data_IF_662918352576
#
_entry.id   IF_662918352576
#
_cell.length_a   1.000
_cell.length_b   1.000
_cell.length_c   1.000
_cell.angle_alpha   90.00
_cell.angle_beta   90.00
_cell.angle_gamma   90.00
#
_symmetry.space_group_name_H-M   'P 1'
#
loop_
_entity.id
_entity.type
_entity.pdbx_description
1 polymer ?
#
# COMPACT_ATOMS: atom_id res chain seq x y z
N UNK A 1 -3.28 -12.93 -27.24
CA UNK A 1 -3.69 -11.90 -26.10
C UNK A 1 -2.59 -12.55 -25.15
N UNK A 2 -1.85 -11.56 -23.91
CA UNK A 2 -0.92 -11.67 -23.24
C UNK A 2 -2.18 -12.70 -22.49
N UNK A 3 -1.64 -14.05 -21.61
CA UNK A 3 -2.15 -14.65 -20.67
C UNK A 3 -2.35 -13.61 -19.62
N UNK A 4 -3.55 -14.06 -18.67
CA UNK A 4 -3.51 -13.46 -17.53
C UNK A 4 -1.91 -13.65 -16.07
N UNK A 5 -1.69 -13.15 -15.71
CA UNK A 5 -0.59 -13.32 -14.82
C UNK A 5 -1.17 -14.23 -13.32
N UNK A 6 -2.20 -14.25 -12.89
CA UNK A 6 -2.96 -14.53 -12.12
C UNK A 6 -3.20 -15.93 -12.39
N UNK A 7 -3.41 -16.51 -13.60
CA UNK A 7 -3.44 -17.74 -14.02
C UNK A 7 -2.61 -18.56 -14.18
N UNK A 8 -1.60 -18.14 -14.08
CA UNK A 8 -0.54 -19.04 -14.56
C UNK A 8 0.24 -19.95 -13.77
N UNK A 9 0.05 -19.74 -11.89
CA UNK A 9 0.70 -20.52 -11.44
C UNK A 9 -0.35 -21.81 -10.42
N UNK A 10 -0.09 -22.89 -10.54
CA UNK A 10 -0.91 -24.02 -9.90
C UNK A 10 -0.90 -23.65 -8.23
N UNK A 11 -2.19 -24.14 -7.77
CA UNK A 11 -1.95 -23.85 -6.25
C UNK A 11 -0.54 -24.56 -5.57
N UNK A 12 -0.25 -25.72 -5.88
CA UNK A 12 0.87 -26.50 -5.40
C UNK A 12 2.22 -25.60 -5.58
N UNK A 13 2.35 -25.30 -6.69
CA UNK A 13 3.33 -24.06 -6.93
C UNK A 13 3.58 -23.29 -6.10
N UNK A 14 2.62 -22.78 -5.55
CA UNK A 14 1.86 -21.35 -4.90
C UNK A 14 2.49 -22.28 -3.65
N UNK A 15 2.10 -23.27 -2.87
CA UNK A 15 2.58 -23.61 -2.00
C UNK A 15 3.91 -24.36 -1.52
N UNK A 16 4.97 -24.10 -2.23
CA UNK A 16 6.05 -24.74 -2.77
C UNK A 16 7.33 -22.83 -2.67
N UNK A 17 6.36 -21.43 -2.19
CA UNK A 17 6.91 -20.37 -2.09
C UNK A 17 6.84 -20.88 -0.40
N UNK A 18 8.13 -19.80 -0.15
CA UNK A 18 9.05 -19.52 1.55
C UNK A 18 8.33 -18.28 2.05
N UNK A 19 7.76 -17.09 0.79
CA UNK A 19 7.70 -15.92 1.32
C UNK A 19 6.25 -15.87 2.36
N UNK A 20 6.03 -14.72 3.06
CA UNK A 20 4.97 -14.53 3.89
C UNK A 20 3.80 -15.00 3.83
N UNK A 21 3.39 -14.79 2.33
CA UNK A 21 2.31 -14.94 2.16
C UNK A 21 1.47 -16.47 1.93
N UNK A 22 2.52 -17.21 1.74
CA UNK A 22 2.16 -18.83 1.79
C UNK A 22 3.34 -19.21 2.71
N UNK A 23 4.43 -19.14 3.76
CA UNK A 23 4.99 -19.61 4.23
C UNK A 23 4.71 -19.54 6.03
N UNK A 24 3.54 -18.83 6.11
CA UNK A 24 3.11 -18.48 7.50
C UNK A 24 1.89 -19.53 7.71
N UNK A 25 1.54 -20.00 7.25
CA UNK A 25 0.57 -21.13 7.52
C UNK A 25 0.15 -22.15 7.00
N UNK A 26 -0.21 -23.16 7.60
CA UNK A 26 -0.51 -24.52 7.31
C UNK A 26 -0.96 -24.40 5.64
N UNK A 27 -0.56 -25.87 5.30
CA UNK A 27 -1.16 -26.28 3.69
C UNK A 27 -2.40 -26.17 3.58
N UNK A 28 -3.63 -26.24 4.76
CA UNK A 28 -4.83 -26.22 4.59
C UNK A 28 -5.11 -24.51 4.29
N UNK A 29 -4.44 -23.92 4.58
CA UNK A 29 -5.02 -22.86 4.83
C UNK A 29 -4.76 -22.26 3.43
N UNK A 30 -6.14 -20.95 2.89
CA UNK A 30 -6.00 -20.10 1.77
C UNK A 30 -5.52 -19.14 2.52
N UNK A 31 -4.11 -18.50 2.01
CA UNK A 31 -3.83 -17.09 2.23
C UNK A 31 -3.68 -16.17 1.62
N UNK A 32 -5.44 -15.08 2.00
CA UNK A 32 -5.37 -13.91 1.38
C UNK A 32 -5.23 -12.56 2.11
N UNK A 33 -4.27 -12.50 3.19
CA UNK A 33 -3.90 -11.81 3.85
C UNK A 33 -2.84 -10.54 3.74
N UNK A 34 -1.87 -10.85 3.24
CA UNK A 34 -0.84 -10.37 2.77
C UNK A 34 -0.78 -9.38 1.86
N UNK A 35 -0.30 -8.51 1.33
CA UNK A 35 -0.03 -7.93 -0.01
C UNK A 35 1.04 -8.25 -0.89
N UNK A 36 0.92 -9.44 -1.48
CA UNK A 36 1.94 -10.39 -2.57
C UNK A 36 0.61 -11.06 -3.22
N UNK A 37 1.34 -11.00 -4.89
CA UNK A 37 0.08 -11.34 -5.71
C UNK A 37 1.07 -12.74 -5.85
N UNK A 38 -0.01 -13.68 -6.56
CA UNK A 38 0.11 -15.01 -7.02
C UNK A 38 0.37 -15.39 -7.91
N UNK A 39 1.49 -14.79 -8.33
CA UNK A 39 2.10 -14.31 -9.90
C UNK A 39 3.16 -14.75 -9.88
N UNK A 40 4.13 -15.03 -11.29
CA UNK A 40 5.30 -15.15 -11.55
C UNK A 40 5.87 -14.04 -11.95
N UNK A 41 6.94 -13.40 -11.75
CA UNK A 41 7.90 -12.16 -12.13
C UNK A 41 7.73 -11.88 -13.16
N UNK A 42 7.70 -11.00 -13.55
CA UNK A 42 7.50 -10.17 -15.46
C UNK A 42 8.66 -10.40 -16.04
N UNK A 43 8.40 -11.24 -17.14
CA UNK A 43 9.80 -11.92 -17.79
C UNK A 43 10.87 -11.44 -17.78
N UNK A 44 10.87 -9.58 -18.15
CA UNK A 44 11.87 -8.61 -18.51
C UNK A 44 12.32 -8.40 -16.99
N UNK A 45 11.81 -8.31 -16.12
CA UNK A 45 12.38 -8.07 -14.69
C UNK A 45 13.04 -9.56 -14.16
N UNK A 46 12.52 -10.89 -14.35
CA UNK A 46 13.37 -11.78 -14.32
C UNK A 46 14.36 -12.42 -14.82
N UNK A 47 14.36 -11.42 -16.29
CA UNK A 47 15.89 -11.79 -17.34
C UNK A 47 16.92 -10.60 -16.45
N UNK A 48 16.70 -9.09 -16.46
CA UNK A 48 17.14 -8.21 -15.69
C UNK A 48 18.54 -8.85 -14.52
N UNK A 49 17.49 -9.51 -14.06
CA UNK A 49 17.89 -10.04 -12.41
C UNK A 49 19.01 -11.20 -12.90
N UNK A 50 18.52 -11.94 -13.80
CA UNK A 50 19.01 -13.66 -14.00
C UNK A 50 20.89 -12.54 -14.37
N UNK A 51 20.85 -11.50 -15.43
CA UNK A 51 22.02 -11.12 -15.66
C UNK A 51 22.93 -10.05 -15.15
N UNK A 52 22.30 -9.91 -14.15
CA UNK A 52 22.80 -9.20 -13.03
C UNK A 52 23.88 -10.34 -12.40
N UNK A 53 23.11 -11.09 -11.42
CA UNK A 53 23.78 -12.53 -10.89
C UNK A 53 24.35 -13.42 -11.84
N UNK A 54 24.63 -13.21 -13.20
CA UNK A 54 25.10 -14.38 -14.10
C UNK A 54 26.90 -13.04 -14.45
N UNK A 55 26.77 -11.87 -13.89
CA UNK A 55 27.97 -10.67 -14.05
C UNK A 55 28.15 -10.63 -12.44
N UNK A 56 28.07 -11.26 -11.49
CA UNK A 56 28.03 -10.85 -10.29
C UNK A 56 27.83 -9.52 -9.94
N UNK A 57 26.98 -8.74 -10.33
CA UNK A 57 26.50 -7.37 -10.18
C UNK A 57 25.64 -7.40 -8.92
N UNK A 58 26.52 -7.31 -7.58
CA UNK A 58 25.86 -7.73 -6.47
C UNK A 58 26.35 -6.50 -5.30
N UNK A 59 27.21 -5.49 -5.67
CA UNK A 59 27.53 -4.26 -4.65
C UNK A 59 26.85 -3.34 -4.61
N UNK A 60 26.97 -2.30 -3.87
CA UNK A 60 26.09 -1.49 -3.56
C UNK A 60 25.19 -0.80 -4.86
N UNK A 61 23.93 0.09 -4.18
CA UNK A 61 23.31 0.39 -5.63
C UNK A 61 24.53 1.93 -5.85
N UNK A 62 24.03 2.55 -7.07
CA UNK A 62 24.41 4.02 -7.81
C UNK A 62 23.62 4.06 -8.86
N UNK A 63 23.90 5.40 -8.91
CA UNK A 63 23.31 6.26 -10.21
C UNK A 63 21.53 6.26 -10.08
N UNK A 64 21.10 7.03 -11.27
CA UNK A 64 19.77 7.16 -11.90
C UNK A 64 18.84 6.67 -12.10
N UNK A 65 19.15 5.44 -12.29
CA UNK A 65 18.49 4.55 -13.39
C UNK A 65 17.11 4.20 -13.29
N UNK A 66 16.73 3.84 -11.40
CA UNK A 66 15.48 3.71 -11.09
C UNK A 66 14.63 5.15 -11.31
N UNK A 67 15.24 6.36 -10.65
CA UNK A 67 14.56 7.43 -10.64
C UNK A 67 14.03 7.84 -12.10
N UNK A 68 15.18 7.81 -13.42
CA UNK A 68 14.77 8.25 -14.68
C UNK A 68 13.68 6.80 -15.34
N UNK A 69 13.09 5.46 -14.92
CA UNK A 69 12.71 4.96 -15.15
C UNK A 69 10.85 5.28 -14.57
N UNK A 70 11.24 5.83 -13.39
CA UNK A 70 9.70 5.71 -12.59
C UNK A 70 9.35 7.62 -13.61
N UNK A 71 10.76 8.36 -13.59
CA UNK A 71 9.75 9.55 -14.66
C UNK A 71 9.24 9.23 -15.70
N UNK A 72 9.95 8.29 -16.39
CA UNK A 72 9.58 8.04 -17.70
C UNK A 72 8.26 7.32 -17.65
N UNK A 73 7.78 6.58 -16.87
CA UNK A 73 6.64 6.02 -16.43
C UNK A 73 5.70 6.97 -15.80
N UNK A 74 6.01 7.67 -15.22
CA UNK A 74 5.21 9.04 -14.74
C UNK A 74 4.52 9.37 -16.00
N UNK A 75 5.26 9.87 -16.96
CA UNK A 75 5.14 10.47 -17.65
C UNK A 75 3.99 10.10 -18.90
N UNK A 76 4.19 8.81 -19.27
CA UNK A 76 3.43 7.66 -19.74
C UNK A 76 1.87 7.43 -19.26
N UNK A 77 2.23 7.65 -17.83
CA UNK A 77 0.90 6.26 -17.51
C UNK A 77 0.34 7.59 -16.79
N UNK A 78 1.19 8.82 -15.75
CA UNK A 78 0.18 9.30 -15.09
C UNK A 78 -0.03 11.12 -15.24
N UNK A 79 0.85 11.20 -17.04
CA UNK A 79 0.88 12.49 -17.19
C UNK A 79 1.63 13.33 -16.66
N UNK A 80 2.47 13.04 -15.67
CA UNK A 80 3.53 14.15 -15.00
C UNK A 80 4.83 13.80 -15.38
N UNK A 81 5.15 15.16 -16.07
CA UNK A 81 6.08 15.07 -17.36
C UNK A 81 7.07 16.30 -16.73
N UNK A 82 7.16 16.49 -15.34
CA UNK A 82 8.25 17.58 -14.66
C UNK A 82 8.63 17.00 -13.41
N UNK A 83 8.56 15.42 -13.06
CA UNK A 83 9.04 14.72 -11.96
C UNK A 83 11.03 14.64 -12.41
N UNK A 84 11.30 15.55 -11.96
CA UNK A 84 12.96 15.44 -12.15
C UNK A 84 13.84 14.82 -11.11
N UNK A 85 14.72 13.87 -11.89
CA UNK A 85 15.55 12.81 -11.65
C UNK A 85 16.68 13.61 -10.27
N UNK A 86 16.81 15.09 -10.21
CA UNK A 86 17.80 15.65 -9.31
C UNK A 86 16.33 16.09 -7.93
N UNK A 87 15.39 15.89 -8.12
CA UNK A 87 14.77 15.71 -6.50
C UNK A 87 14.08 14.36 -6.17
N UNK A 88 14.96 13.49 -6.21
CA UNK A 88 15.02 12.47 -5.83
C UNK A 88 15.71 11.29 -5.26
N UNK A 89 15.62 10.69 -4.29
CA UNK A 89 16.49 9.66 -3.23
C UNK A 89 16.13 8.34 -3.25
N UNK A 90 17.19 7.81 -3.35
CA UNK A 90 16.99 6.21 -2.83
C UNK A 90 16.70 5.76 -1.96
N UNK A 91 15.86 5.10 -1.32
CA UNK A 91 15.09 4.68 -0.01
C UNK A 91 14.83 3.02 0.24
N UNK A 92 15.40 2.45 1.75
CA UNK A 92 15.35 1.07 0.92
C UNK A 92 13.83 0.20 0.86
N UNK A 93 12.84 1.10 1.64
CA UNK A 93 11.29 0.94 1.14
C UNK A 93 10.97 1.90 1.46
N UNK A 94 9.43 1.50 1.03
CA UNK A 94 8.47 3.10 0.98
C UNK A 94 8.33 3.39 3.03
N UNK A 95 8.37 1.94 3.77
CA UNK A 95 7.69 2.93 4.71
C UNK A 95 9.27 2.86 5.75
N UNK A 96 10.34 2.69 5.10
CA UNK A 96 11.59 3.22 6.12
C UNK A 96 11.99 4.64 5.10
N UNK A 97 11.68 4.53 4.07
CA UNK A 97 11.85 6.16 3.29
C UNK A 97 10.51 7.30 3.82
N UNK A 98 9.53 6.70 4.17
CA UNK A 98 8.70 7.35 4.59
C UNK A 98 9.23 8.03 6.34
N UNK A 99 10.07 7.27 6.86
CA UNK A 99 10.51 7.33 8.31
C UNK A 99 11.84 8.69 8.03
N UNK A 100 12.40 8.12 6.69
CA UNK A 100 13.52 9.27 6.92
C UNK A 100 13.22 10.65 6.46
N UNK A 101 12.67 10.78 5.56
CA UNK A 101 11.22 11.87 5.22
C UNK A 101 10.78 12.71 6.66
N UNK A 102 10.04 11.93 7.37
CA UNK A 102 9.66 12.12 8.64
C UNK A 102 10.44 12.82 9.22
N UNK A 103 11.75 12.68 9.60
CA UNK A 103 13.03 12.84 10.05
C UNK A 103 13.82 14.36 9.70
N UNK A 104 13.06 14.48 8.24
CA UNK A 104 13.60 15.61 7.76
C UNK A 104 12.86 16.74 7.66
N UNK A 105 11.62 16.17 8.36
CA UNK A 105 10.49 17.31 8.54
C UNK A 105 10.31 17.55 10.14
N UNK A 106 9.97 16.51 10.86
CA UNK A 106 9.85 16.50 12.17
C UNK A 106 10.58 16.32 13.07
N UNK A 107 10.58 16.33 14.31
CA UNK A 107 11.54 15.99 15.55
C UNK A 107 10.80 15.11 16.45
N UNK A 108 10.85 14.61 16.96
CA UNK A 108 10.80 13.65 18.00
C UNK A 108 9.47 14.15 18.85
N UNK A 109 8.30 13.71 19.27
CA UNK A 109 7.19 14.42 19.69
C UNK A 109 6.21 14.66 18.90
N UNK A 110 6.74 15.11 17.82
CA UNK A 110 6.02 15.71 17.10
C UNK A 110 4.62 14.64 16.68
N UNK A 111 3.64 15.78 16.20
CA UNK A 111 2.67 14.52 15.33
C UNK A 111 2.85 14.01 14.07
N UNK A 112 2.42 12.96 13.87
CA UNK A 112 1.87 12.63 12.24
C UNK A 112 0.34 12.73 12.03
N UNK A 113 -0.81 13.11 10.93
CA UNK A 113 -1.67 12.28 11.30
C UNK A 113 -1.66 11.74 10.10
N UNK A 114 -2.42 11.05 10.43
CA UNK A 114 -3.01 9.70 9.18
C UNK A 114 -4.32 9.63 9.25
N UNK A 115 -5.29 8.83 8.29
CA UNK A 115 -6.69 8.56 7.79
C UNK A 115 -7.08 7.01 7.57
N UNK A 116 -7.23 6.76 9.45
CA UNK A 116 -7.84 4.98 9.98
C UNK A 116 -9.66 5.36 8.82
N UNK A 117 -9.62 4.27 8.57
CA UNK A 117 -9.25 2.72 8.34
C UNK A 117 -7.69 2.93 7.96
N UNK A 118 -6.41 2.84 8.27
CA UNK A 118 -5.44 2.85 6.88
C UNK A 118 -4.17 1.42 7.31
N UNK A 119 -3.35 1.75 6.39
CA UNK A 119 -2.12 0.67 6.65
C UNK A 119 -1.75 0.41 7.90
N UNK A 120 -1.90 -0.67 8.76
CA UNK A 120 -1.28 -0.90 9.97
C UNK A 120 0.20 -0.43 10.49
N UNK A 121 1.45 -0.50 9.55
CA UNK A 121 2.48 0.02 9.95
C UNK A 121 2.41 1.67 10.20
N UNK A 122 2.16 2.32 9.42
CA UNK A 122 1.90 3.76 9.84
C UNK A 122 1.96 4.30 11.23
N UNK A 123 1.12 3.58 12.47
CA UNK A 123 0.84 3.40 13.03
C UNK A 123 2.51 3.20 13.69
N UNK A 124 3.14 2.01 13.74
CA UNK A 124 4.16 1.12 14.03
C UNK A 124 5.08 2.57 13.90
N UNK A 125 5.73 2.63 12.02
CA UNK A 125 6.65 2.90 11.97
C UNK A 125 6.43 4.73 12.64
N UNK A 126 5.61 5.33 12.62
CA UNK A 126 5.66 6.59 13.43
C UNK A 126 6.13 6.65 15.12
N UNK A 127 5.13 5.70 15.72
CA UNK A 127 5.89 5.78 17.05
C UNK A 127 6.75 4.97 17.52
N UNK A 128 7.39 4.18 16.79
CA UNK A 128 8.38 3.70 16.84
C UNK A 128 9.65 4.84 16.80
N UNK A 129 9.67 5.44 15.76
CA UNK A 129 10.69 6.78 15.64
C UNK A 129 10.06 8.01 16.71
N UNK A 130 9.43 7.73 17.51
CA UNK A 130 9.05 8.45 18.38
C UNK A 130 7.78 9.87 18.45
N UNK A 131 7.54 9.66 17.21
CA UNK A 131 6.67 10.56 17.03
C UNK A 131 5.18 10.21 17.02
N UNK A 132 3.91 11.16 17.18
CA UNK A 132 2.60 10.93 17.87
C UNK A 132 1.74 10.53 16.91
N UNK A 133 0.72 9.64 17.04
CA UNK A 133 -0.01 9.85 15.63
C UNK A 133 -1.53 10.23 15.91
N UNK A 134 -2.30 10.92 15.47
CA UNK A 134 -3.34 11.66 15.45
C UNK A 134 -4.22 11.36 14.33
N UNK A 135 -4.91 10.55 14.70
CA UNK A 135 -6.40 10.39 13.88
C UNK A 135 -7.04 11.05 13.10
N UNK A 136 -7.25 11.09 11.65
CA UNK A 136 -8.56 11.99 10.75
C UNK A 136 -9.33 11.12 10.28
N UNK A 137 -10.37 10.43 10.85
CA UNK A 137 -10.38 9.05 10.57
C UNK A 137 -11.23 9.28 8.76
N UNK A 138 -11.31 8.35 7.80
CA UNK A 138 -12.56 8.31 6.38
C UNK A 138 -13.99 8.44 7.15
N UNK A 139 -14.45 8.90 5.91
CA UNK A 139 -16.12 9.20 5.97
C UNK A 139 -16.28 8.08 4.65
N UNK A 140 -16.57 6.98 4.55
CA UNK A 140 -17.48 6.34 3.45
C UNK A 140 -15.69 6.39 2.60
N UNK A 141 -14.90 5.76 3.10
CA UNK A 141 -13.80 5.39 2.01
C UNK A 141 -13.39 6.95 1.88
N UNK A 142 -12.93 8.09 2.11
CA UNK A 142 -12.79 9.21 1.47
C UNK A 142 -12.63 10.32 2.37
N UNK A 143 -11.72 10.60 2.17
CA UNK A 143 -11.24 12.03 3.26
C UNK A 143 -12.07 12.91 3.42
N UNK A 144 -12.18 13.05 5.01
CA UNK A 144 -12.61 14.35 5.37
C UNK A 144 -12.44 15.08 5.78
N UNK A 145 -12.63 16.21 4.96
CA UNK A 145 -11.91 17.78 5.20
C UNK A 145 -11.86 18.34 6.58
N UNK A 146 -13.30 18.45 6.85
CA UNK A 146 -13.52 18.68 8.29
C UNK A 146 -12.66 18.01 9.73
N UNK A 147 -12.72 16.28 9.46
CA UNK A 147 -11.96 15.39 10.44
C UNK A 147 -10.15 15.57 10.45
N UNK A 148 -10.28 16.36 9.17
CA UNK A 148 -8.22 16.33 8.54
C UNK A 148 -8.12 17.78 9.68
N UNK A 149 -9.13 18.65 8.95
CA UNK A 149 -8.71 20.26 9.55
C UNK A 149 -8.80 19.97 11.18
N UNK A 150 -9.60 19.27 11.46
CA UNK A 150 -9.63 19.08 13.40
C UNK A 150 -8.51 18.23 13.78
N UNK A 151 -8.18 17.72 12.97
CA UNK A 151 -6.65 16.74 13.32
C UNK A 151 -5.62 17.48 13.54
N UNK A 152 -5.24 18.50 12.34
CA UNK A 152 -4.63 19.80 12.21
C UNK A 152 -4.19 20.36 13.22
N UNK A 153 -5.26 21.23 13.66
CA UNK A 153 -5.92 21.79 15.20
C UNK A 153 -5.39 20.62 16.73
N UNK A 154 -5.51 19.32 16.33
CA UNK A 154 -5.41 18.88 17.53
C UNK A 154 -4.04 18.54 17.81
N UNK A 155 -3.35 18.22 16.47
CA UNK A 155 -1.65 18.27 16.41
C UNK A 155 -0.94 19.44 16.68
N UNK A 156 -1.06 20.27 16.48
CA UNK A 156 -0.31 21.36 16.95
C UNK A 156 -0.91 22.32 18.24
N UNK A 157 -2.18 21.40 18.95
CA UNK A 157 -2.50 21.83 20.59
C UNK A 157 -1.53 21.39 21.66
N UNK A 158 -1.29 20.02 21.19
CA UNK A 158 -0.84 19.53 22.15
C UNK A 158 1.29 19.61 21.54
N UNK A 159 1.53 20.33 21.36
CA UNK A 159 2.61 20.60 20.74
C UNK A 159 3.26 22.28 21.40
N UNK A 160 4.62 22.28 21.24
CA UNK A 160 5.69 23.49 21.59
C UNK A 160 4.96 24.35 20.29
N UNK A 161 5.45 25.86 20.89
CA UNK A 161 5.50 26.61 19.73
C UNK A 161 5.83 26.48 18.41
N UNK A 162 7.27 25.26 18.84
CA UNK A 162 7.67 25.29 16.99
C UNK A 162 7.45 23.96 16.56
N UNK A 163 6.80 23.23 17.38
CA UNK A 163 6.37 21.82 16.89
C UNK A 163 5.62 22.14 15.36
N UNK A 164 6.42 20.88 15.11
CA UNK A 164 6.10 20.60 12.91
C UNK A 164 4.92 19.52 13.65
N UNK A 165 4.30 19.52 12.47
CA UNK A 165 3.14 18.31 12.03
C UNK A 165 3.10 18.13 10.72
N UNK A 166 3.29 16.64 10.44
CA UNK A 166 3.73 16.37 8.82
C UNK A 166 2.04 15.50 8.74
N UNK A 167 1.18 15.01 7.70
CA UNK A 167 0.51 14.46 7.28
C UNK A 167 0.72 13.29 6.59
N UNK A 168 0.80 11.97 6.66
CA UNK A 168 1.00 10.79 6.04
C UNK A 168 -0.28 10.26 5.41
N UNK A 169 -0.41 10.57 4.07
CA UNK A 169 -1.31 10.25 3.12
C UNK A 169 -1.25 8.53 2.60
N UNK A 170 -1.96 7.79 2.36
CA UNK A 170 -2.08 6.76 1.58
C UNK A 170 -2.84 6.84 0.50
N UNK A 171 -2.05 6.87 -0.57
CA UNK A 171 -2.56 7.30 -1.75
C UNK A 171 -2.08 6.62 -3.26
N UNK A 172 -2.85 5.49 -3.57
CA UNK A 172 -4.31 5.08 -3.49
C UNK A 172 -4.31 4.63 -2.00
N UNK A 173 -5.80 4.65 -1.26
CA UNK A 173 -5.69 3.99 0.05
C UNK A 173 -5.70 2.59 0.24
N UNK A 174 -5.25 2.09 1.26
CA UNK A 174 -5.11 0.57 1.91
C UNK A 174 -5.62 1.10 3.10
N UNK A 175 -6.75 0.25 3.43
CA UNK A 175 -6.99 -0.63 2.94
C UNK A 175 -7.90 -0.87 2.36
N UNK A 176 -8.62 0.46 2.20
CA UNK A 176 -10.37 1.02 0.90
C UNK A 176 -10.40 0.89 -0.42
N UNK A 177 -8.98 0.50 -0.76
CA UNK A 177 -8.97 0.52 -2.33
C UNK A 177 -9.49 2.49 -3.17
N UNK A 178 -9.66 2.77 -1.87
CA UNK A 178 -10.38 4.57 -2.95
C UNK A 178 -9.25 4.66 -3.68
N UNK A 179 -8.98 5.64 -4.81
CA UNK A 179 -8.44 6.08 -5.53
C UNK A 179 -8.45 7.84 -5.36
N UNK A 180 -8.01 8.62 -4.74
CA UNK A 180 -8.91 9.97 -4.43
C UNK A 180 -8.79 10.70 -5.97
N UNK A 181 -9.64 11.70 -5.87
CA UNK A 181 -9.48 12.58 -6.74
C UNK A 181 -9.02 14.16 -6.95
N UNK A 182 -8.39 14.39 -8.09
CA UNK A 182 -7.49 15.71 -8.13
C UNK A 182 -7.70 16.82 -7.48
N UNK A 183 -9.50 17.31 -7.70
CA UNK A 183 -10.03 17.82 -6.88
C UNK A 183 -9.87 17.69 -4.79
N UNK A 184 -10.20 16.34 -5.04
CA UNK A 184 -9.97 15.72 -2.86
C UNK A 184 -8.23 15.98 -2.70
N UNK A 185 -7.25 15.74 -3.72
CA UNK A 185 -5.91 15.83 -3.64
C UNK A 185 -5.59 17.66 -3.46
N UNK A 186 -6.34 18.65 -4.10
CA UNK A 186 -6.43 19.62 -3.93
C UNK A 186 -6.59 20.11 -3.18
N UNK A 187 -7.43 20.02 -2.25
CA UNK A 187 -8.21 20.42 -1.15
C UNK A 187 -7.68 19.99 0.03
N UNK A 188 -6.69 18.95 -0.09
CA UNK A 188 -5.95 18.11 1.11
C UNK A 188 -4.68 19.30 1.11
N UNK A 189 -3.86 19.55 -0.12
CA UNK A 189 -2.98 20.71 -0.50
C UNK A 189 -3.32 21.68 0.40
N UNK A 190 -3.96 22.65 -0.29
CA UNK A 190 -4.80 23.63 0.32
C UNK A 190 -4.73 23.57 1.99
N UNK A 191 -5.15 23.08 2.40
CA UNK A 191 -5.61 22.62 3.97
C UNK A 191 -4.24 22.78 4.43
N UNK A 192 -3.69 22.00 4.33
CA UNK A 192 -2.23 21.48 4.37
C UNK A 192 -1.46 22.69 4.43
N UNK A 193 -1.13 23.34 3.58
CA UNK A 193 -0.47 24.32 3.39
C UNK A 193 -1.04 25.61 4.33
N UNK A 194 -2.27 25.63 4.46
CA UNK A 194 -3.02 26.72 5.47
C UNK A 194 -3.17 26.70 6.80
N UNK A 195 -2.18 25.15 7.28
CA UNK A 195 -1.72 24.84 8.63
C UNK A 195 -0.14 24.55 8.93
N UNK A 196 0.02 24.89 8.22
CA UNK A 196 1.86 24.75 7.62
C UNK A 196 2.08 22.82 7.94
N UNK A 197 1.33 22.22 7.63
CA UNK A 197 1.78 20.48 7.35
C UNK A 197 2.05 20.32 6.50
N UNK A 198 3.23 19.62 6.40
CA UNK A 198 4.04 19.24 5.68
C UNK A 198 3.30 17.28 5.15
N UNK A 199 3.19 17.00 4.02
CA UNK A 199 2.16 16.53 3.07
C UNK A 199 3.38 15.41 2.89
N UNK A 200 3.40 13.70 2.95
CA UNK A 200 4.28 12.96 2.51
C UNK A 200 3.08 12.25 1.85
N UNK A 201 3.05 11.75 1.11
CA UNK A 201 2.28 10.38 0.06
C UNK A 201 2.73 9.19 -0.11
N UNK A 202 2.70 8.05 0.60
CA UNK A 202 2.69 7.28 0.24
C UNK A 202 2.05 6.82 -1.31
N UNK A 203 2.31 7.00 -2.07
CA UNK A 203 2.01 6.14 -3.56
C UNK A 203 2.55 4.50 -4.03
N UNK A 204 3.44 3.54 -2.92
CA UNK A 204 3.61 2.55 -3.31
C UNK A 204 2.45 1.33 -4.44
N UNK A 205 0.90 2.11 -4.17
CA UNK A 205 -0.03 1.38 -4.95
C UNK A 205 -0.21 1.92 -6.43
N UNK A 206 0.23 3.60 -6.38
CA UNK A 206 -0.02 4.21 -7.63
C UNK A 206 -0.20 3.00 -8.97
N UNK A 207 0.73 2.64 -9.31
CA UNK A 207 0.43 1.78 -10.68
C UNK A 207 -0.53 1.11 -10.75
N UNK A 208 -1.24 0.31 -9.40
CA UNK A 208 -2.33 -0.51 -9.47
C UNK A 208 -3.67 0.56 -9.45
N UNK A 209 -3.79 0.47 -10.25
CA UNK A 209 -5.71 1.72 -10.72
C UNK A 209 -6.06 0.58 -11.48
N UNK A 210 -6.83 0.03 -11.29
CA UNK A 210 -8.75 -0.85 -11.80
C UNK A 210 -9.28 0.32 -12.75
N UNK A 211 -9.35 -0.31 -13.77
CA UNK A 211 -10.56 0.08 -14.86
C UNK A 211 -11.59 1.40 -13.98
N UNK A 212 -11.96 2.34 -14.66
CA UNK A 212 -12.57 3.25 -14.06
C UNK A 212 -12.45 4.60 -13.39
N UNK A 213 -11.24 4.04 -12.51
CA UNK A 213 -10.42 5.26 -12.07
C UNK A 213 -9.10 5.45 -12.55
N UNK A 214 -8.89 6.84 -12.22
CA UNK A 214 -7.59 7.61 -12.65
C UNK A 214 -6.75 8.13 -11.83
N UNK A 215 -5.73 7.70 -11.52
CA UNK A 215 -4.79 8.23 -9.91
C UNK A 215 -4.02 9.14 -10.17
N UNK A 216 -3.99 10.71 -9.79
CA UNK A 216 -3.37 11.30 -9.52
C UNK A 216 -2.31 11.58 -8.86
N UNK A 217 -0.78 11.68 -8.75
CA UNK A 217 0.10 12.14 -8.13
C UNK A 217 0.56 13.21 -7.46
N UNK A 218 0.46 12.86 -6.22
CA UNK A 218 -0.40 14.12 -4.96
C UNK A 218 0.90 15.47 -5.39
N UNK A 219 2.13 15.16 -5.53
CA UNK A 219 3.28 16.43 -6.07
C UNK A 219 2.69 16.99 -7.72
N UNK A 220 1.51 17.02 -8.08
CA UNK A 220 0.90 17.63 -9.59
C UNK A 220 -0.20 18.61 -9.35
N UNK A 221 -0.63 18.28 -7.99
CA UNK A 221 -1.79 19.31 -7.20
C UNK A 221 -1.16 20.65 -7.36
N UNK A 222 -1.87 21.89 -7.13
CA UNK A 222 -1.69 23.20 -6.62
C UNK A 222 -1.19 23.34 -4.98
N UNK A 223 -0.43 23.18 -4.49
CA UNK A 223 -0.48 23.78 -2.93
C UNK A 223 0.58 22.41 -2.69
N UNK A 224 0.48 21.37 -3.25
CA UNK A 224 1.65 20.14 -2.92
C UNK A 224 3.44 20.44 -3.57
N UNK A 225 3.54 21.72 -3.98
CA UNK A 225 5.43 22.02 -3.94
C UNK A 225 5.86 21.65 -2.26
N UNK A 226 5.76 21.71 -1.34
CA UNK A 226 6.66 21.36 -0.32
C UNK A 226 6.42 19.98 0.17
N UNK A 227 5.64 19.11 -0.27
CA UNK A 227 4.98 17.36 -0.28
C UNK A 227 6.22 16.70 -0.29
N UNK A 228 6.16 15.50 -0.06
CA UNK A 228 7.25 14.48 -0.84
C UNK A 228 6.10 13.34 -1.10
N UNK A 229 6.41 12.51 -1.87
CA UNK A 229 6.48 11.09 -1.89
C UNK A 229 6.97 9.89 -2.40
N UNK A 230 6.44 8.90 -1.96
CA UNK A 230 7.16 7.65 -1.95
C UNK A 230 6.58 6.42 -3.02
N UNK A 231 7.65 6.24 -4.16
CA UNK A 231 7.12 5.28 -4.77
C UNK A 231 8.23 3.73 -4.74
N UNK A 232 7.12 2.78 -5.32
CA UNK A 232 7.91 1.36 -5.16
C UNK A 232 7.17 0.53 -6.40
N UNK A 233 8.30 -0.30 -6.99
CA UNK A 233 7.28 -1.52 -7.98
C UNK A 233 6.94 -2.52 -7.25
N UNK A 234 7.02 -2.49 -5.78
CA UNK A 234 6.86 -3.90 -4.90
C UNK A 234 5.73 -4.34 -4.75
N UNK A 235 4.47 -3.29 -5.10
CA UNK A 235 3.33 -3.85 -5.45
C UNK A 235 2.15 -4.30 -6.39
N UNK A 236 3.53 -2.72 -8.06
CA UNK A 236 2.36 -3.17 -9.14
C UNK A 236 2.99 -4.72 -9.68
N UNK A 237 4.37 -5.11 -9.47
CA UNK A 237 4.98 -6.04 -9.96
C UNK A 237 5.49 -7.26 -9.00
N UNK A 238 4.94 -7.33 -7.95
CA UNK A 238 4.77 -8.73 -6.89
C UNK A 238 6.55 -8.81 -6.18
N UNK A 239 7.28 -7.22 -5.87
CA UNK A 239 8.55 -7.42 -5.70
C UNK A 239 9.18 -6.98 -4.13
N UNK A 240 8.14 -7.06 -3.16
CA UNK A 240 8.15 -6.65 -1.88
C UNK A 240 10.02 -7.24 -1.27
N UNK A 241 10.27 -8.28 -1.57
CA UNK A 241 10.96 -8.99 -0.93
C UNK A 241 12.50 -8.41 -1.39
N UNK A 242 12.47 -7.58 -2.61
CA UNK A 242 13.49 -6.73 -3.42
C UNK A 242 13.33 -5.41 -2.89
N UNK A 243 14.13 -5.33 -1.98
CA UNK A 243 13.88 -3.44 -1.02
C UNK A 243 14.52 -2.44 -2.36
N UNK A 244 13.75 -1.79 -2.66
CA UNK A 244 13.86 -0.06 -3.46
C UNK A 244 12.82 0.49 -3.12
N UNK A 245 12.76 1.76 -3.35
CA UNK A 245 12.38 2.96 -3.37
C UNK A 245 12.59 4.15 -3.95
N UNK A 246 11.79 4.72 -4.15
CA UNK A 246 12.15 6.64 -4.11
C UNK A 246 11.54 7.34 -3.65
N UNK A 247 11.68 7.81 -2.43
CA UNK A 247 11.54 9.45 -2.13
C UNK A 247 11.88 10.54 -2.99
N UNK A 248 10.89 11.33 -3.46
CA UNK A 248 10.67 12.24 -4.49
C UNK A 248 10.56 13.53 -3.90
N UNK A 249 10.54 14.33 -3.86
CA UNK A 249 10.79 15.91 -3.44
C UNK A 249 9.66 16.59 -4.22
N UNK A 250 8.76 17.37 -3.89
CA UNK A 250 8.74 18.96 -4.24
C UNK A 250 9.23 19.73 -4.75
N UNK A 251 9.04 20.72 -5.84
CA UNK A 251 10.34 21.73 -5.93
C UNK A 251 10.51 22.68 -4.53
N UNK A 252 9.78 23.21 -4.07
CA UNK A 252 10.56 23.87 -2.17
C UNK A 252 10.63 22.64 -1.39
N UNK A 253 10.53 21.59 -1.37
CA UNK A 253 11.17 20.43 -0.65
C UNK A 253 12.67 19.86 -1.09
N UNK A 254 12.54 20.31 -2.23
CA UNK A 254 14.37 19.60 -2.69
C UNK A 254 15.68 19.94 -1.84
N UNK A 255 15.24 20.98 -0.97
CA UNK A 255 16.83 21.69 -0.22
C UNK A 255 16.09 20.46 1.19
N UNK A 256 15.35 19.60 1.62
CA UNK A 256 14.96 19.17 2.77
C UNK A 256 15.76 17.93 2.31
N UNK A 257 15.40 17.28 1.01
CA UNK A 257 15.63 16.04 0.19
C UNK A 257 17.31 16.30 0.61
N UNK A 258 17.96 17.06 0.20
CA UNK A 258 19.60 17.15 0.38
C UNK A 258 20.03 16.47 1.19
N UNK A 259 19.01 17.15 2.43
CA UNK A 259 19.51 17.20 4.21
C UNK A 259 19.52 15.42 4.20
N UNK A 260 19.05 14.10 3.42
CA UNK A 260 18.86 12.69 3.47
C UNK A 260 20.42 12.39 3.76
N UNK A 261 20.43 11.24 4.88
CA UNK A 261 22.12 11.06 5.40
C UNK A 261 22.49 10.29 4.21
N UNK A 262 23.59 10.06 3.69
CA UNK A 262 24.04 9.37 2.36
C UNK A 262 23.88 7.89 2.76
N UNK A 263 24.24 7.33 4.09
CA UNK A 263 23.97 6.04 4.16
C UNK A 263 22.40 5.25 4.30
N UNK A 264 21.40 6.01 4.10
CA UNK A 264 20.33 5.47 3.22
C UNK A 264 20.03 4.89 2.32
N UNK A 265 20.87 5.80 1.42
CA UNK A 265 21.02 5.64 -0.17
C UNK A 265 21.79 3.71 -0.62
N UNK A 266 22.53 3.86 0.76
CA UNK A 266 22.97 2.11 0.33
C UNK A 266 21.89 1.45 0.75
N UNK A 267 20.86 1.15 1.79
CA UNK A 267 19.93 0.40 2.10
C UNK A 267 19.31 -0.40 1.38
N UNK A 268 18.75 0.03 -0.06
CA UNK A 268 18.36 -0.54 -1.35
C UNK A 268 19.01 -1.66 -1.31
N UNK A 269 18.65 -2.65 -1.80
CA UNK A 269 19.12 -3.80 -2.33
C UNK A 269 19.70 -3.57 -3.78
N UNK A 270 20.96 -3.78 -4.48
CA UNK A 270 21.48 -3.08 -5.78
C UNK A 270 20.66 -3.92 -6.73
N UNK A 271 20.15 -5.81 -6.50
CA UNK A 271 19.54 -6.38 -7.45
C UNK A 271 17.94 -5.96 -7.56
N UNK A 272 17.22 -5.39 -6.03
CA UNK A 272 16.18 -4.81 -6.12
C UNK A 272 15.97 -3.01 -7.00
N UNK A 273 16.84 -2.57 -7.01
CA UNK A 273 17.09 -1.40 -7.66
C UNK A 273 17.08 -1.12 -9.08
N UNK A 274 17.98 -2.51 -9.72
CA UNK A 274 17.82 -3.31 -11.06
C UNK A 274 16.58 -3.19 -11.47
N UNK A 275 15.65 -4.27 -10.43
CA UNK A 275 14.59 -5.02 -10.58
C UNK A 275 13.19 -3.92 -11.29
N UNK A 276 13.52 -2.97 -10.20
CA UNK A 276 12.49 -1.79 -10.09
C UNK A 276 12.51 -0.69 -11.64
N UNK A 277 14.08 -0.66 -11.49
CA UNK A 277 14.61 0.13 -12.54
C UNK A 277 13.67 -0.24 -14.27
N UNK A 278 13.60 -1.74 -14.08
CA UNK A 278 13.57 -2.45 -15.14
C UNK A 278 11.86 -3.03 -15.01
N UNK A 279 11.11 -3.27 -14.05
CA UNK A 279 9.51 -2.97 -13.99
C UNK A 279 9.22 -2.15 -14.70
N UNK A 280 9.39 -0.79 -13.92
CA UNK A 280 8.99 0.81 -14.54
C UNK A 280 9.21 0.95 -16.14
N UNK A 281 10.60 0.47 -16.89
CA UNK A 281 11.09 1.08 -18.05
C UNK A 281 10.84 -0.25 -18.93
N UNK A 282 9.87 -1.73 -18.49
CA UNK A 282 9.71 -2.30 -19.84
C UNK A 282 8.61 -3.05 -19.31
N UNK A 283 8.43 -3.10 -17.78
CA UNK A 283 7.09 -3.75 -17.01
C UNK A 283 5.50 -3.81 -17.72
N UNK A 284 5.42 -2.44 -18.50
CA UNK A 284 3.68 -1.96 -18.72
C UNK A 284 2.99 -2.81 -19.17
N UNK A 285 3.48 -3.82 -20.18
CA UNK A 285 2.53 -4.30 -20.73
C UNK A 285 2.11 -5.80 -20.00
N UNK A 286 3.19 -6.05 -18.87
CA UNK A 286 2.44 -7.50 -18.35
C UNK A 286 1.94 -7.16 -16.84
N UNK A 287 2.24 -5.37 -16.80
CA UNK A 287 1.09 -5.04 -15.41
C UNK A 287 -0.39 -4.98 -16.01
N UNK A 288 -0.26 -4.25 -17.47
CA UNK A 288 -1.50 -4.55 -17.96
C UNK A 288 -2.41 -5.55 -17.72
N UNK A 289 -1.86 -6.99 -18.41
CA UNK A 289 -2.17 -8.05 -18.24
C UNK A 289 -2.97 -8.26 -16.86
N UNK A 290 -1.79 -7.57 -15.81
CA UNK A 290 -2.25 -8.14 -14.99
C UNK A 290 -3.44 -7.41 -13.82
N UNK A 291 -3.79 -6.12 -14.28
CA UNK A 291 -4.38 -4.83 -14.21
C UNK A 291 -5.80 -5.61 -14.59
N UNK A 292 -6.22 -6.26 -16.07
CA UNK A 292 -7.11 -6.78 -16.32
C UNK A 292 -7.81 -7.88 -15.63
N UNK A 293 -6.23 -8.85 -15.14
CA UNK A 293 -6.83 -9.87 -14.54
C UNK A 293 -7.23 -9.72 -13.00
N UNK A 294 -6.80 -8.89 -12.13
CA UNK A 294 -7.29 -7.77 -11.07
C UNK A 294 -8.51 -7.15 -11.49
N UNK A 295 -8.99 -6.71 -12.55
CA UNK A 295 -10.22 -6.30 -12.66
C UNK A 295 -11.54 -7.09 -12.88
N UNK A 296 -11.12 -8.38 -13.26
CA UNK A 296 -12.07 -9.82 -13.82
C UNK A 296 -12.16 -9.99 -12.21
N UNK A 297 -11.20 -10.50 -11.28
CA UNK A 297 -11.22 -10.74 -9.98
C UNK A 297 -11.97 -10.39 -9.26
N UNK A 298 -11.92 -8.83 -9.02
CA UNK A 298 -13.08 -7.68 -8.73
C UNK A 298 -14.01 -7.78 -8.85
N UNK A 299 -14.79 -7.90 -9.85
CA UNK A 299 -16.22 -8.70 -10.25
C UNK A 299 -16.53 -9.99 -9.61
N UNK A 300 -15.53 -10.85 -9.61
CA UNK A 300 -15.56 -12.12 -9.31
C UNK A 300 -15.70 -12.30 -8.31
N UNK A 301 -14.99 -11.52 -7.25
CA UNK A 301 -15.49 -11.48 -5.98
C UNK A 301 -16.92 -11.14 -5.50
N UNK A 302 -17.36 -9.87 -6.03
CA UNK A 302 -18.35 -9.19 -5.72
C UNK A 302 -19.53 -9.94 -6.48
N UNK A 303 -19.63 -10.84 -7.11
CA UNK A 303 -20.56 -11.95 -7.58
C UNK A 303 -20.14 -13.30 -6.35
N UNK A 304 -19.26 -13.33 -6.06
CA UNK A 304 -19.07 -14.28 -4.92
C UNK A 304 -19.20 -13.91 -3.62
N UNK A 305 -19.11 -12.59 -3.07
CA UNK A 305 -19.75 -12.63 -1.87
C UNK A 305 -21.29 -12.25 -1.84
N UNK A 306 -21.75 -11.46 -2.65
CA UNK A 306 -23.69 -11.71 -2.60
C UNK A 306 -23.85 -12.99 -2.57
N UNK A 307 -23.49 -14.14 -3.48
CA UNK A 307 -23.96 -15.73 -3.83
C UNK A 307 -23.35 -16.30 -1.77
N UNK A 308 -22.62 -16.14 -1.37
CA UNK A 308 -21.86 -16.87 -0.40
C UNK A 308 -21.65 -16.14 1.03
N UNK A 309 -21.40 -14.34 0.85
CA UNK A 309 -21.99 -13.94 1.91
C UNK A 309 -22.59 -12.81 1.98
N UNK A 310 -24.01 -13.10 1.91
CA UNK A 310 -25.08 -11.89 2.09
C UNK A 310 -24.83 -10.63 2.99
N UNK A 311 -24.70 -10.93 3.88
CA UNK A 311 -24.52 -10.09 4.79
C UNK A 311 -23.14 -9.72 5.30
N UNK A 312 -21.95 -9.61 4.10
CA UNK A 312 -20.94 -8.82 4.07
C UNK A 312 -21.25 -8.14 3.42
N UNK A 313 -20.87 -6.67 3.20
CA UNK A 313 -20.58 -5.73 2.94
C UNK A 313 -19.50 -5.28 1.97
N UNK A 314 -19.34 -5.38 0.52
CA UNK A 314 -18.12 -5.27 -0.25
C UNK A 314 -18.03 -3.48 -1.19
N UNK A 315 -17.12 -2.95 -0.50
CA UNK A 315 -16.57 -1.63 -0.70
C UNK A 315 -16.10 -1.87 -2.34
N UNK A 316 -16.21 -1.60 -3.39
CA UNK A 316 -15.43 -1.85 -4.54
C UNK A 316 -14.43 -0.89 -4.67
N UNK A 317 -13.28 -1.59 -4.81
CA UNK A 317 -12.15 -1.05 -4.86
C UNK A 317 -11.63 -0.46 -6.07
N UNK A 318 -11.51 1.29 -6.13
CA UNK A 318 -10.93 1.50 -7.31
C UNK A 318 -9.19 1.80 -7.92
N UNK A 319 -8.52 1.09 -6.73
CA UNK A 319 -6.85 0.83 -6.97
C UNK A 319 -6.42 -0.14 -5.98
N UNK A 320 -5.63 -0.80 -6.10
CA UNK A 320 -4.78 -1.91 -4.88
C UNK A 320 -5.76 -3.31 -5.27
N UNK A 321 -5.37 -4.06 -5.00
CA UNK A 321 -5.20 -5.90 -5.09
C UNK A 321 -6.01 -6.02 -3.74
N UNK A 322 -7.04 -5.39 -2.90
CA UNK A 322 -6.88 -5.64 -1.61
C UNK A 322 -8.49 -4.58 -1.22
N UNK A 323 -9.87 -5.83 -0.99
CA UNK A 323 -10.75 -5.63 -0.78
C UNK A 323 -11.10 -5.46 0.79
N UNK A 324 -11.82 -4.16 1.49
CA UNK A 324 -12.34 -4.01 2.45
C UNK A 324 -13.44 -4.70 3.02
N UNK A 325 -14.00 -5.68 3.40
CA UNK A 325 -15.19 -6.43 3.42
C UNK A 325 -16.16 -5.90 4.96
N UNK A 326 -16.69 -5.23 5.30
CA UNK A 326 -17.69 -4.88 6.14
C UNK A 326 -18.52 -6.31 6.84
N UNK A 327 -17.95 -6.79 7.99
CA UNK A 327 -18.65 -8.10 8.79
C UNK A 327 -19.32 -7.93 9.81
N UNK A 328 -19.39 -6.76 10.06
CA UNK A 328 -20.12 -6.22 11.35
C UNK A 328 -21.76 -6.42 11.45
N UNK A 329 -22.67 -7.45 10.79
CA UNK A 329 -23.73 -7.92 10.62
C UNK A 329 -23.44 -9.26 11.17
N UNK A 330 -22.22 -9.71 11.29
CA UNK A 330 -22.17 -11.50 11.58
C UNK A 330 -21.53 -11.09 13.24
N UNK A 331 -21.49 -10.40 13.64
CA UNK A 331 -21.81 -10.39 15.19
C UNK A 331 -20.61 -10.94 16.00
N UNK A 332 -18.70 -10.88 15.47
CA UNK A 332 -18.30 -11.74 15.16
C UNK A 332 -17.53 -11.09 17.25
N UNK A 333 -17.28 -11.99 18.11
CA UNK A 333 -16.70 -11.41 19.60
C UNK A 333 -15.32 -11.05 18.89
N UNK A 334 -15.03 -9.64 19.70
CA UNK A 334 -13.27 -8.83 18.92
C UNK A 334 -13.02 -9.33 20.76
N UNK A 335 -11.91 -9.64 20.54
CA UNK A 335 -11.26 -9.50 21.54
C UNK A 335 -10.29 -7.90 21.82
N UNK A 336 -10.26 -7.05 22.56
CA UNK A 336 -9.15 -6.11 22.47
C UNK A 336 -7.56 -6.57 22.37
N UNK A 337 -7.20 -6.07 21.60
CA UNK A 337 -5.85 -6.08 21.00
C UNK A 337 -5.15 -5.41 22.36
N UNK A 338 -4.32 -6.43 23.43
CA UNK A 338 -3.27 -4.94 24.11
C UNK A 338 -2.12 -4.51 23.79
N UNK A 339 -1.66 -3.43 23.32
CA UNK A 339 -1.23 -2.99 22.87
C UNK A 339 -1.15 -2.63 21.35
N UNK A 340 0.32 -1.89 20.68
CA UNK A 340 0.38 -1.73 19.54
C UNK A 340 0.04 -2.99 18.72
N UNK A 341 -1.08 -2.90 17.87
CA UNK A 341 -1.28 -3.91 17.16
C UNK A 341 -0.32 -3.89 15.96
N UNK A 342 -0.31 -5.42 15.47
CA UNK A 342 0.64 -5.96 14.79
C UNK A 342 -0.04 -6.37 13.55
N UNK A 343 0.15 -6.23 12.24
CA UNK A 343 -0.23 -6.61 11.59
C UNK A 343 -0.50 -8.29 11.51
N UNK A 344 0.11 -9.20 11.93
CA UNK A 344 -0.33 -10.17 12.01
C UNK A 344 -1.82 -10.25 13.18
N UNK A 345 -1.65 -9.30 13.47
CA UNK A 345 -2.52 -9.89 14.83
C UNK A 345 -4.13 -10.54 14.50
N UNK A 346 -5.02 -11.59 14.87
CA UNK A 346 -5.79 -11.82 14.65
C UNK A 346 -7.03 -11.80 15.85
N UNK A 347 -8.38 -11.15 14.86
CA UNK A 347 -9.37 -11.02 15.93
C UNK A 347 -10.58 -10.71 15.03
N UNK A 348 -11.84 -10.98 15.53
CA UNK A 348 -13.36 -11.03 15.34
C UNK A 348 -13.23 -11.94 14.11
N UNK A 349 -13.87 -11.40 12.52
CA UNK A 349 -13.77 -11.71 11.72
C UNK A 349 -12.81 -12.56 11.56
N UNK A 350 -11.87 -12.08 10.94
CA UNK A 350 -10.13 -12.76 10.24
C UNK A 350 -9.85 -14.12 11.25
N UNK A 351 -10.03 -13.89 12.59
CA UNK A 351 -9.77 -14.94 13.52
C UNK A 351 -10.84 -16.12 13.15
N UNK A 352 -12.54 -15.73 13.31
CA UNK A 352 -13.23 -17.27 12.81
C UNK A 352 -13.12 -17.51 11.70
N UNK A 353 -12.69 -16.42 10.83
CA UNK A 353 -12.50 -17.11 9.13
C UNK A 353 -11.39 -18.21 9.10
N UNK A 354 -10.13 -18.28 9.72
CA UNK A 354 -9.23 -18.82 9.52
C UNK A 354 -9.24 -20.15 10.21
N UNK A 355 -10.08 -19.88 11.67
CA UNK A 355 -10.22 -21.09 12.04
C UNK A 355 -11.40 -22.19 11.74
N UNK A 356 -12.38 -21.58 11.57
CA UNK A 356 -13.36 -22.35 10.91
C UNK A 356 -13.79 -22.36 9.42
N UNK A 357 -12.79 -21.20 8.65
CA UNK A 357 -13.10 -21.66 6.59
C UNK A 357 -11.66 -22.27 6.72
N UNK A 358 -10.61 -21.93 7.39
CA UNK A 358 -9.08 -22.36 6.61
C UNK A 358 -8.94 -21.18 6.09
N UNK A 359 -9.27 -19.85 5.89
CA UNK A 359 -9.01 -19.30 4.87
C UNK A 359 -8.43 -17.61 5.82
N UNK A 360 -7.20 -17.13 6.04
CA UNK A 360 -6.21 -16.27 6.35
C UNK A 360 -6.86 -14.56 5.59
N UNK A 361 -6.65 -14.26 6.66
CA UNK A 361 -7.39 -12.85 6.21
C UNK A 361 -6.63 -11.54 7.30
N UNK A 362 -6.35 -10.14 6.54
CA UNK A 362 -6.29 -9.66 7.77
C UNK A 362 -7.05 -8.89 8.85
N UNK A 363 -6.89 -8.79 9.87
CA UNK A 363 -8.00 -8.23 10.93
C UNK A 363 -8.08 -6.88 10.55
N UNK A 364 -9.54 -6.59 10.36
CA UNK A 364 -9.69 -4.97 10.27
C UNK A 364 -8.95 -4.17 11.74
N UNK A 365 -9.31 -4.54 12.67
CA UNK A 365 -9.04 -3.27 13.86
C UNK A 365 -7.61 -2.99 13.94
N UNK A 366 -6.33 -3.93 13.12
CA UNK A 366 -5.26 -3.40 13.30
C UNK A 366 -5.23 -2.11 12.47
N UNK A 367 -5.89 -1.30 11.24
CA UNK A 367 -6.33 -0.31 10.63
C UNK A 367 -6.20 0.92 11.71
N UNK A 368 -6.64 1.03 12.76
CA UNK A 368 -7.22 2.04 13.34
C UNK A 368 -8.67 2.25 13.55
N UNK A 369 -8.76 3.10 13.90
CA UNK A 369 -10.11 3.87 14.42
C UNK A 369 -11.13 3.57 12.64
N UNK A 370 -12.65 2.94 13.17
CA UNK A 370 -13.05 2.07 12.14
C UNK A 370 -13.00 0.69 11.10
N UNK A 371 -12.09 0.18 11.88
CA UNK A 371 -11.59 -1.21 11.46
C UNK A 371 -12.28 -2.28 11.95
N UNK A 372 -12.48 -2.32 13.29
CA UNK A 372 -13.64 -3.32 14.18
C UNK A 372 -14.38 -3.84 13.00
N UNK A 373 -14.71 -5.18 13.27
CA UNK A 373 -15.73 -5.89 12.57
C UNK A 373 -15.58 -5.74 10.86
N UNK A 374 -14.33 -5.60 10.78
CA UNK A 374 -14.06 -5.62 9.34
C UNK A 374 -12.75 -6.39 8.64
N UNK A 375 -12.67 -6.85 7.68
CA UNK A 375 -11.39 -7.68 7.57
C UNK A 375 -10.79 -7.03 5.83
N UNK A 376 -9.68 -6.98 5.71
CA UNK A 376 -8.86 -6.54 4.36
C UNK A 376 -8.40 -8.37 3.58
N UNK A 377 -8.90 -8.52 2.64
CA UNK A 377 -9.10 -9.77 1.67
C UNK A 377 -7.82 -9.04 0.17
N UNK A 378 -6.77 -9.73 0.35
CA UNK A 378 -6.01 -9.71 -1.18
C UNK A 378 -6.67 -10.80 -2.23
N UNK A 379 -6.93 -10.18 -3.09
CA UNK A 379 -8.14 -10.55 -4.18
C UNK A 379 -6.46 -10.97 -5.45
N UNK A 380 -5.16 -10.62 -5.59
CA UNK A 380 -4.17 -11.17 -6.60
C UNK A 380 -3.51 -12.75 -6.19
N UNK A 381 -4.86 -13.28 -6.82
CA UNK A 381 -4.71 -14.60 -7.01
C UNK A 381 -5.45 -15.19 -7.89
N UNK A 382 -5.43 -16.62 -8.25
CA UNK A 382 -6.16 -17.29 -9.11
C UNK A 382 -7.52 -17.15 -8.91
N UNK A 383 -8.68 -16.98 -10.20
CA UNK A 383 -9.91 -17.20 -10.01
C UNK A 383 -10.07 -18.35 -9.32
N UNK A 384 -9.87 -19.38 -9.29
CA UNK A 384 -10.02 -20.71 -8.83
C UNK A 384 -9.40 -20.62 -7.03
N UNK A 385 -8.63 -20.69 -6.47
CA UNK A 385 -8.45 -20.27 -5.38
C UNK A 385 -9.19 -18.66 -4.91
N UNK A 386 -9.65 -17.87 -5.75
CA UNK A 386 -10.70 -16.68 -4.75
C UNK A 386 -12.00 -17.30 -4.42
N UNK A 387 -12.59 -18.37 -5.56
CA UNK A 387 -13.73 -18.68 -5.34
C UNK A 387 -13.88 -20.13 -4.56
N UNK A 388 -13.00 -20.71 -4.31
CA UNK A 388 -12.54 -21.81 -3.08
C UNK A 388 -12.92 -21.36 -1.93
N UNK A 389 -11.53 -20.01 -1.74
CA UNK A 389 -11.59 -19.61 -0.57
C UNK A 389 -13.04 -18.55 0.26
N UNK A 390 -13.81 -18.15 -0.88
CA UNK A 390 -15.07 -17.19 -0.46
C UNK A 390 -16.05 -18.30 -0.02
N UNK A 391 -16.51 -19.72 -1.10
CA UNK A 391 -16.94 -20.73 -0.96
C UNK A 391 -16.93 -21.61 0.39
N UNK A 392 -15.60 -21.63 1.03
CA UNK A 392 -15.26 -22.16 2.05
C UNK A 392 -15.71 -20.96 3.40
N UNK A 393 -15.82 -19.71 3.47
CA UNK A 393 -16.25 -18.75 4.45
C UNK A 393 -17.52 -18.97 4.25
N UNK A 394 -18.39 -19.21 3.13
CA UNK A 394 -19.69 -19.17 3.09
C UNK A 394 -20.05 -20.59 3.73
N UNK A 395 -19.78 -21.53 3.45
CA UNK A 395 -19.63 -22.77 4.30
C UNK A 395 -19.81 -23.11 5.71
N UNK A 396 -18.80 -22.41 6.25
CA UNK A 396 -18.49 -22.23 7.49
C UNK A 396 -19.56 -21.34 7.94
N UNK A 397 -20.05 -20.20 7.78
CA UNK A 397 -21.32 -19.93 8.07
C UNK A 397 -22.36 -20.41 8.12
N UNK A 398 -22.63 -21.18 6.95
CA UNK A 398 -24.00 -21.94 6.78
C UNK A 398 -23.78 -22.98 8.63
N UNK A 399 -22.52 -23.56 8.76
CA UNK A 399 -22.56 -24.83 9.20
C UNK A 399 -23.06 -24.20 11.07
N UNK A 400 -22.76 -22.95 11.32
CA UNK A 400 -22.83 -22.21 12.64
C UNK A 400 -23.91 -21.85 12.97
N UNK A 401 -25.34 -21.91 11.86
CA UNK A 401 -25.99 -21.23 12.03
C UNK A 401 -27.40 -22.69 12.36
#
# INVERSE_FOLDING_TARGET
MTVNPLEELTLQQLRDRTSMKWGAHPADVLPLWVAEMDVNLAPTVAEALRKAIDNGDTGYPCGTALAEAVSQFAARRWQWHDLEVGRTALVPDVMLGVVEVLRLLTDRRDAVVVNPPVYAPFYAFVAHDGRRVIEAPLVGGRIDLDALENAFVRARAGAGRDAKVAYLLCNPHNPTGSVHTADELRAVAELARRFGVRVVSDEIHAPVILPGSRFTPFLTVPGAENAFALISASKAWNLSGLKAALAIAGPEAAADLNRMPEEVGHGPSHLGVIAHAEAFRSGSDWLDATLRGLDENRTLLGELIAEHLPSVKYQWPQGTYLAWLDCRELSFDEEAADGLAVVADLSGPARWFLDHARVALSSGHVFGTGGTGHVRLNFATSRAILTEAVSRMGRALADTR
#
